data_IF_401031374642
#
_entry.id   IF_401031374642
#
_cell.length_a   1.000
_cell.length_b   1.000
_cell.length_c   1.000
_cell.angle_alpha   90.00
_cell.angle_beta   90.00
_cell.angle_gamma   90.00
#
_symmetry.space_group_name_H-M   'P 1'
#
loop_
_entity.id
_entity.type
_entity.pdbx_description
1 polymer ?
#
# COMPACT_ATOMS: atom_id res chain seq x y z
N UNK A 1 20.40 -21.41 0.61
CA UNK A 1 19.98 -20.05 1.45
C UNK A 1 18.66 -20.65 1.75
N UNK A 2 18.25 -20.67 2.67
CA UNK A 2 16.28 -20.28 2.78
C UNK A 2 15.93 -19.35 1.99
N UNK A 3 14.91 -19.63 1.57
CA UNK A 3 14.69 -18.01 0.67
C UNK A 3 14.02 -17.31 2.07
N UNK A 4 14.40 -15.86 1.40
CA UNK A 4 14.04 -14.85 2.74
C UNK A 4 12.07 -15.25 2.62
N UNK A 5 11.62 -15.20 4.11
CA UNK A 5 10.10 -14.93 4.01
C UNK A 5 9.66 -13.01 3.15
N UNK A 6 8.47 -13.49 2.57
CA UNK A 6 7.80 -12.27 1.91
C UNK A 6 6.59 -11.54 2.25
N UNK A 7 6.51 -10.49 2.89
CA UNK A 7 5.94 -9.52 3.69
C UNK A 7 5.28 -8.53 2.64
N UNK A 8 3.46 -8.87 2.14
CA UNK A 8 2.78 -7.88 1.42
C UNK A 8 2.08 -6.78 2.93
N UNK A 9 2.38 -5.84 2.29
CA UNK A 9 1.96 -4.63 3.09
C UNK A 9 0.52 -4.27 1.93
N UNK A 10 -0.46 -4.35 2.51
CA UNK A 10 -2.01 -4.44 1.65
C UNK A 10 -2.50 -3.26 1.96
N UNK A 11 -2.24 -2.10 1.93
CA UNK A 11 -3.88 -0.33 2.23
C UNK A 11 -4.51 0.21 1.44
N UNK A 12 -5.32 0.56 2.42
CA UNK A 12 -6.01 1.79 2.06
C UNK A 12 -5.96 2.81 2.52
N UNK A 13 -5.73 4.01 1.56
CA UNK A 13 -5.51 4.99 2.05
C UNK A 13 -6.66 6.57 1.36
N UNK A 14 -7.37 7.02 1.40
CA UNK A 14 -8.11 8.51 1.47
C UNK A 14 -7.47 9.85 1.19
N UNK A 15 -6.74 9.87 2.36
CA UNK A 15 -6.12 11.12 2.62
C UNK A 15 -4.53 10.74 2.83
N UNK A 16 -3.83 9.84 2.37
CA UNK A 16 -2.35 9.42 2.31
C UNK A 16 -1.97 9.31 3.60
N UNK A 17 -2.37 9.78 4.85
CA UNK A 17 -1.84 9.09 5.96
C UNK A 17 -1.59 7.53 6.24
N UNK A 18 -2.24 6.90 5.99
CA UNK A 18 -1.85 5.23 5.68
C UNK A 18 -0.87 4.39 4.21
N UNK A 19 -0.92 5.24 3.47
CA UNK A 19 0.08 5.27 2.48
C UNK A 19 1.46 5.95 2.95
N UNK A 20 1.75 6.71 4.19
CA UNK A 20 3.17 7.12 4.65
C UNK A 20 3.10 6.35 6.30
N UNK A 21 2.10 5.31 6.71
CA UNK A 21 2.67 5.07 7.46
C UNK A 21 3.04 3.22 6.79
N UNK A 22 2.75 2.77 5.70
CA UNK A 22 2.74 2.03 5.09
C UNK A 22 4.89 1.96 4.66
N UNK A 23 4.82 3.12 4.31
CA UNK A 23 6.13 3.82 3.70
C UNK A 23 7.09 3.67 5.20
N UNK A 24 6.76 3.60 6.63
CA UNK A 24 7.38 3.51 7.57
C UNK A 24 7.05 2.14 7.93
N UNK A 25 6.70 1.23 7.96
CA UNK A 25 6.66 -0.25 7.83
C UNK A 25 7.22 -0.87 7.15
N UNK A 26 7.37 -0.03 5.96
CA UNK A 26 8.35 -0.74 4.85
C UNK A 26 9.66 -0.59 5.13
N UNK A 27 9.85 0.25 5.70
CA UNK A 27 11.14 1.04 5.58
C UNK A 27 11.85 0.21 7.00
N UNK A 28 10.63 -0.51 7.80
CA UNK A 28 10.78 -0.70 9.70
C UNK A 28 11.63 -2.12 8.83
N UNK A 29 10.88 -3.45 8.31
CA UNK A 29 10.93 -4.52 7.66
C UNK A 29 12.09 -4.49 6.92
N UNK A 30 12.16 -3.39 5.99
CA UNK A 30 13.71 -3.92 4.70
C UNK A 30 15.11 -3.86 6.14
N UNK A 31 15.12 -2.92 6.90
CA UNK A 31 15.72 -2.65 7.64
C UNK A 31 17.07 -3.92 7.64
N UNK A 32 17.08 -4.52 8.29
CA UNK A 32 17.45 -6.02 8.75
C UNK A 32 18.07 -7.14 7.44
N UNK A 33 17.54 -6.53 5.91
CA UNK A 33 17.22 -7.30 5.16
C UNK A 33 16.98 -9.20 5.68
N UNK A 34 16.19 -9.69 6.24
CA UNK A 34 15.95 -10.66 6.19
C UNK A 34 14.61 -10.97 5.85
N UNK A 35 14.11 -10.29 4.95
CA UNK A 35 12.52 -10.21 4.63
C UNK A 35 12.55 -9.84 3.35
N UNK A 36 11.84 -10.64 2.21
CA UNK A 36 11.23 -9.43 1.05
C UNK A 36 10.23 -8.71 1.38
N UNK A 37 9.67 -7.31 0.91
CA UNK A 37 8.88 -6.67 1.37
C UNK A 37 7.83 -6.34 -0.04
N UNK A 38 6.90 -6.39 -0.22
CA UNK A 38 5.89 -5.89 -1.57
C UNK A 38 4.72 -5.32 -0.88
N UNK A 39 4.54 -3.70 -1.84
CA UNK A 39 3.38 -3.02 -1.18
C UNK A 39 2.54 -3.09 -2.38
N UNK A 40 0.91 -3.02 -1.85
CA UNK A 40 0.12 -3.08 -2.65
C UNK A 40 -1.28 -1.96 -2.08
N UNK A 41 -1.64 -1.29 -3.06
CA UNK A 41 -2.98 -0.52 -2.79
C UNK A 41 -4.67 -1.76 -2.71
N UNK A 42 -5.45 -1.27 -1.93
CA UNK A 42 -6.79 -2.30 -2.14
C UNK A 42 -7.59 -0.81 -3.04
N UNK A 43 -8.07 -1.63 -4.10
CA UNK A 43 -8.94 -0.95 -5.15
C UNK A 43 -9.87 0.41 -4.33
N UNK A 44 -10.22 1.58 -5.30
CA UNK A 44 -10.62 2.28 -4.78
C UNK A 44 -12.18 2.13 -4.85
N UNK A 45 -13.55 1.89 -4.11
CA UNK A 45 -14.67 2.01 -4.75
C UNK A 45 -15.62 2.80 -4.64
N UNK A 46 -14.87 3.68 -4.20
CA UNK A 46 -15.76 5.21 -4.20
C UNK A 46 -16.08 5.87 -5.51
N UNK A 47 -16.58 6.15 -6.41
CA UNK A 47 -16.72 7.14 -7.52
C UNK A 47 -15.93 8.50 -7.67
N UNK A 48 -15.61 9.13 -8.78
CA UNK A 48 -14.66 10.11 -8.47
C UNK A 48 -14.92 11.31 -8.26
N UNK A 49 -16.26 11.64 -8.15
CA UNK A 49 -17.53 12.47 -8.38
C UNK A 49 -17.72 12.51 -6.33
N UNK A 50 -17.30 11.66 -5.77
CA UNK A 50 -17.73 11.45 -4.16
C UNK A 50 -16.48 11.79 -3.58
N UNK A 51 -15.23 11.44 -4.45
CA UNK A 51 -14.20 11.63 -4.16
C UNK A 51 -13.35 13.06 -4.30
N UNK A 52 -13.82 13.62 -5.05
CA UNK A 52 -13.92 15.26 -5.49
C UNK A 52 -14.56 15.89 -4.00
N UNK A 53 -15.95 15.47 -3.88
CA UNK A 53 -16.77 15.83 -3.01
C UNK A 53 -16.12 16.00 -1.25
N UNK A 54 -15.48 14.52 -1.48
CA UNK A 54 -14.58 14.66 -0.08
C UNK A 54 -13.40 15.31 0.25
N UNK A 55 -12.75 16.13 -0.45
CA UNK A 55 -12.25 16.71 -0.86
C UNK A 55 -10.82 16.03 -0.86
N UNK A 56 -10.76 15.06 -1.36
CA UNK A 56 -9.72 13.76 -0.97
C UNK A 56 -8.58 13.82 -2.02
N UNK A 57 -7.14 13.79 -1.95
CA UNK A 57 -6.14 14.18 -2.91
C UNK A 57 -5.87 12.76 -4.33
N UNK A 58 -5.43 13.04 -5.17
CA UNK A 58 -5.49 11.97 -5.73
C UNK A 58 -4.36 10.68 -4.86
N UNK A 59 -4.96 9.90 -5.53
CA UNK A 59 -3.86 8.46 -4.81
C UNK A 59 -2.42 8.09 -5.47
N UNK A 60 -1.54 7.39 -4.43
CA UNK A 60 -0.48 6.96 -4.66
C UNK A 60 -0.65 6.02 -6.11
N UNK A 61 0.70 5.69 -7.08
CA UNK A 61 0.64 5.05 -8.26
C UNK A 61 1.70 3.72 -7.69
N UNK A 62 1.33 3.03 -6.40
CA UNK A 62 1.66 1.77 -5.97
C UNK A 62 0.12 1.01 -6.91
N UNK A 63 1.04 -0.75 -6.93
CA UNK A 63 0.25 -1.67 -7.43
C UNK A 63 -1.06 -1.65 -6.64
N UNK A 64 -2.19 -1.58 -7.77
CA UNK A 64 -3.57 -2.38 -7.02
C UNK A 64 -3.62 -4.14 -6.80
N UNK A 65 -3.60 -4.55 -5.71
CA UNK A 65 -4.22 -6.01 -5.53
C UNK A 65 -5.35 -6.56 -5.93
N UNK A 66 -4.81 -7.91 -6.59
CA UNK A 66 -5.88 -8.34 -7.78
C UNK A 66 -5.82 -9.92 -6.89
N UNK A 67 -6.42 -10.51 -6.68
CA UNK A 67 -7.45 -11.83 -6.42
C UNK A 67 -6.09 -12.74 -7.56
N UNK A 68 -5.89 -12.41 -8.58
CA UNK A 68 -5.45 -13.42 -9.76
C UNK A 68 -3.48 -13.50 -9.04
N UNK A 69 -3.29 -12.89 -8.53
CA UNK A 69 -1.40 -11.81 -8.29
C UNK A 69 -1.49 -12.21 -6.34
#
# INVERSE_FOLDING_TARGET
>A
MSDKPLIYIIYYSMYGHIATLSDAIKKGLEKNNNVNVEVYQVPETLSQDVLEKMGAPPKRDDPIIDIKN
#
